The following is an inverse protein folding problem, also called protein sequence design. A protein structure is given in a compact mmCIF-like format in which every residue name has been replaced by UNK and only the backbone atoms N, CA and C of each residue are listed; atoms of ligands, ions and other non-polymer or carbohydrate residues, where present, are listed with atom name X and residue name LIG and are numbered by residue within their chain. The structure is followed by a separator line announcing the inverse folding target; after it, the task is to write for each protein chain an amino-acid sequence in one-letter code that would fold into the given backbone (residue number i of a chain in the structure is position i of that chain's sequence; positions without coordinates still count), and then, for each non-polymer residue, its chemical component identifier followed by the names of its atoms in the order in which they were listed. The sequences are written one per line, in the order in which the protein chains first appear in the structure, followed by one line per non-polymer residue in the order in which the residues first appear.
data_IF_207819235036
#
_entry.id   IF_207819235036
#
_cell.length_a   1.000
_cell.length_b   1.000
_cell.length_c   1.000
_cell.angle_alpha   90.00
_cell.angle_beta   90.00
_cell.angle_gamma   90.00
#
_symmetry.space_group_name_H-M   'P 1'
#
loop_
_entity.id
_entity.type
_entity.pdbx_description
1 polymer ?
#
# COMPACT_ATOMS: atom_id res chain seq x y z
N UNK A 1 -1.31 8.74 9.76
CA UNK A 1 -0.67 9.32 8.42
C UNK A 1 0.81 9.94 8.84
N UNK A 2 1.79 9.43 8.15
CA UNK A 2 2.95 10.02 8.51
C UNK A 2 2.72 11.96 7.52
N UNK A 3 3.28 12.75 8.89
CA UNK A 3 3.73 14.29 8.71
C UNK A 3 4.48 14.58 7.72
N UNK A 4 6.33 13.61 7.79
CA UNK A 4 7.50 14.14 7.63
C UNK A 4 8.04 13.48 6.14
N UNK A 5 7.42 12.26 6.25
CA UNK A 5 7.65 11.79 4.33
C UNK A 5 6.69 11.56 3.30
N UNK A 6 6.89 11.38 2.32
CA UNK A 6 5.91 11.30 1.17
C UNK A 6 5.41 9.54 1.47
N UNK A 7 4.16 9.28 1.25
CA UNK A 7 3.43 8.46 1.79
C UNK A 7 3.31 7.73 0.68
N UNK A 8 4.39 6.89 -0.03
CA UNK A 8 3.57 5.48 -0.82
C UNK A 8 3.12 3.83 -0.23
N UNK A 9 3.59 3.21 -1.27
CA UNK A 9 2.87 1.87 -0.30
C UNK A 9 4.21 1.26 0.33
N UNK A 10 5.29 1.74 0.16
CA UNK A 10 6.37 1.33 1.05
C UNK A 10 6.50 2.19 2.24
N UNK A 11 6.39 3.29 2.45
CA UNK A 11 5.90 4.07 3.72
C UNK A 11 5.06 3.54 4.57
N UNK A 12 3.57 3.54 3.49
CA UNK A 12 2.74 2.66 4.84
C UNK A 12 2.76 1.45 5.12
N UNK A 13 3.99 0.69 4.79
CA UNK A 13 4.52 -0.59 5.37
C UNK A 13 5.50 -0.18 6.02
N UNK A 14 6.30 0.46 6.23
CA UNK A 14 7.25 0.77 6.97
C UNK A 14 6.78 1.55 8.11
N UNK A 15 6.09 2.51 8.00
CA UNK A 15 5.72 3.67 9.49
C UNK A 15 5.01 2.90 10.59
N UNK A 16 5.44 3.13 11.85
CA UNK A 16 5.14 2.70 12.62
C UNK A 16 3.57 3.24 13.04
N UNK A 17 3.50 4.60 12.16
CA UNK A 17 2.27 5.32 12.70
C UNK A 17 0.75 3.66 12.05
N UNK A 18 1.03 2.74 11.42
CA UNK A 18 0.54 1.75 10.70
C UNK A 18 0.39 0.57 11.60
N UNK A 19 1.45 0.75 12.48
CA UNK A 19 1.61 -0.66 13.02
C UNK A 19 -0.04 -1.37 13.72
N UNK A 20 -0.28 -0.92 14.81
CA UNK A 20 -1.96 -1.48 15.00
C UNK A 20 -2.68 -1.95 14.19
N UNK A 21 -2.87 -1.37 12.74
CA UNK A 21 -3.76 -1.50 11.89
C UNK A 21 -3.21 -2.48 11.66
N UNK A 22 -1.67 -3.00 11.13
CA UNK A 22 -1.54 -4.38 10.37
C UNK A 22 -1.35 -5.33 11.70
N UNK A 23 -0.90 -5.07 12.70
CA UNK A 23 -1.80 -5.64 14.00
C UNK A 23 -3.31 -6.90 13.73
N UNK A 24 -4.46 -5.62 13.34
CA UNK A 24 -5.28 -5.89 13.70
C UNK A 24 -5.73 -6.50 11.90
N UNK A 25 -4.93 -6.23 10.92
CA UNK A 25 -5.25 -6.71 9.60
C UNK A 25 -4.56 -8.65 10.47
N UNK A 26 -3.48 -8.62 10.63
CA UNK A 26 -2.72 -9.77 10.66
C UNK A 26 -3.91 -10.69 11.37
N UNK A 27 -4.47 -10.13 12.46
CA UNK A 27 -5.40 -11.30 13.69
C UNK A 27 -6.38 -11.61 12.75
N UNK A 28 -7.41 -11.00 12.26
CA UNK A 28 -8.36 -10.99 11.21
C UNK A 28 -8.00 -11.74 10.04
N UNK A 29 -7.26 -12.01 9.73
CA UNK A 29 -6.52 -12.96 8.60
C UNK A 29 -6.32 -14.28 9.34
N UNK A 30 -5.75 -14.22 9.95
CA UNK A 30 -5.14 -15.54 10.71
C UNK A 30 -6.53 -16.54 11.01
N UNK A 31 -7.49 -15.36 11.99
CA UNK A 31 -8.58 -15.98 12.56
C UNK A 31 -9.67 -16.59 11.49
N UNK A 32 -9.61 -16.15 10.46
CA UNK A 32 -10.66 -16.29 8.84
C UNK A 32 -10.53 -17.83 8.37
N UNK A 33 -8.58 -17.37 8.06
CA UNK A 33 -8.19 -18.90 7.52
C UNK A 33 -8.53 -19.77 8.62
N UNK A 34 -7.88 -20.00 9.95
CA UNK A 34 -8.33 -20.82 10.62
C UNK A 34 -9.49 -21.42 10.89
N UNK A 35 -10.68 -20.69 10.72
CA UNK A 35 -12.00 -20.94 10.89
C UNK A 35 -12.45 -22.02 9.46
N UNK A 36 -11.73 -21.54 8.47
CA UNK A 36 -11.74 -22.03 7.16
C UNK A 36 -10.71 -23.67 7.27
N UNK A 37 -9.90 -23.47 7.65
CA UNK A 37 -9.33 -24.78 7.53
C UNK A 37 -10.22 -25.73 8.79
N UNK A 38 -10.17 -25.46 9.97
CA UNK A 38 -10.71 -26.37 11.11
C UNK A 38 -12.25 -26.93 10.05
N UNK A 39 -12.94 -26.14 9.22
CA UNK A 39 -14.14 -26.08 8.40
C UNK A 39 -13.92 -27.57 7.42
N UNK A 40 -12.66 -27.28 6.78
CA UNK A 40 -12.39 -27.77 5.61
C UNK A 40 -11.58 -29.14 5.64
N UNK A 41 -10.76 -28.99 6.63
CA UNK A 41 -9.88 -30.47 7.35
C UNK A 41 -9.89 -29.81 8.30
N UNK A 42 -10.81 -31.07 9.29
CA UNK A 42 -11.11 -30.97 10.74
C UNK A 42 -10.49 -31.95 11.47
N UNK A 43 -9.65 -32.70 10.86
CA UNK A 43 -8.53 -33.67 11.38
C UNK A 43 -7.18 -32.99 11.66
N UNK A 44 -7.55 -31.67 10.61
CA UNK A 44 -5.73 -31.42 11.34
C UNK A 44 -5.73 -30.56 12.22
N UNK A 45 -4.22 -30.94 13.21
CA UNK A 45 -3.98 -30.67 14.06
C UNK A 45 -3.29 -29.03 13.54
N UNK A 46 -3.56 -27.60 13.69
CA UNK A 46 -2.84 -26.40 13.33
C UNK A 46 -3.03 -25.21 14.54
N UNK A 47 -2.05 -25.07 15.06
CA UNK A 47 -2.08 -23.85 15.94
C UNK A 47 -2.20 -22.53 15.00
N UNK A 48 -3.09 -21.74 16.16
CA UNK A 48 -3.29 -20.37 15.37
C UNK A 48 -1.74 -19.48 15.23
N UNK A 49 -0.62 -19.40 16.40
CA UNK A 49 0.23 -19.18 16.24
C UNK A 49 1.15 -19.75 14.76
N UNK A 50 1.26 -21.37 14.94
CA UNK A 50 1.87 -21.33 13.70
C UNK A 50 1.72 -21.04 12.41
N UNK A 51 -0.02 -20.83 12.11
CA UNK A 51 -0.72 -20.49 11.10
C UNK A 51 -0.18 -19.28 10.73
N UNK A 52 -0.25 -18.23 11.96
CA UNK A 52 0.08 -17.06 11.78
C UNK A 52 1.80 -16.76 11.20
N UNK A 53 3.08 -17.71 11.47
CA UNK A 53 4.38 -17.11 11.29
C UNK A 53 4.39 -18.40 10.07
N UNK A 54 3.19 -19.14 9.30
CA UNK A 54 2.76 -19.44 7.89
C UNK A 54 2.86 -18.23 6.89
N UNK A 55 2.05 -17.67 7.16
CA UNK A 55 1.33 -16.43 6.71
C UNK A 55 2.03 -15.28 6.56
N UNK A 56 2.64 -14.86 7.73
CA UNK A 56 3.18 -13.70 7.90
C UNK A 56 4.23 -14.03 8.67
N UNK A 57 5.37 -14.39 7.98
CA UNK A 57 7.04 -14.82 8.09
C UNK A 57 7.62 -14.35 8.97
N UNK A 58 7.61 -12.68 9.57
CA UNK A 58 8.36 -11.79 9.47
C UNK A 58 7.73 -11.75 11.12
N UNK A 59 6.59 -12.24 11.36
CA UNK A 59 6.58 -12.60 13.01
C UNK A 59 7.12 -13.15 13.40
N UNK A 60 8.17 -14.64 13.19
CA UNK A 60 8.76 -15.10 13.47
C UNK A 60 10.07 -13.80 13.70
N UNK A 61 10.76 -13.93 15.18
CA UNK A 61 11.86 -12.74 15.36
C UNK A 61 13.44 -13.30 15.03
N UNK A 62 13.46 -14.42 14.00
CA UNK A 62 14.48 -14.76 13.21
C UNK A 62 14.67 -14.10 11.96
N UNK A 63 13.23 -12.80 11.80
CA UNK A 63 13.14 -12.92 10.06
C UNK A 63 12.42 -11.05 10.38
N UNK A 64 12.61 -10.60 10.80
CA UNK A 64 12.19 -8.94 11.09
C UNK A 64 12.01 -8.53 9.98
N UNK A 65 13.41 -8.66 9.02
CA UNK A 65 13.26 -8.20 7.61
C UNK A 65 12.48 -8.20 6.35
N UNK A 66 11.94 -9.66 6.88
CA UNK A 66 10.83 -10.03 5.75
C UNK A 66 9.28 -9.15 5.70
N UNK A 67 9.31 -8.64 6.88
CA UNK A 67 8.07 -7.68 6.59
C UNK A 67 7.29 -6.74 5.58
N UNK A 68 8.34 -6.09 5.65
CA UNK A 68 8.53 -5.06 4.30
C UNK A 68 7.73 -6.28 2.67
N UNK A 69 8.62 -6.80 2.37
CA UNK A 69 8.86 -8.09 1.53
C UNK A 69 7.43 -8.99 1.20
N UNK A 70 7.00 -9.35 2.75
CA UNK A 70 5.62 -10.22 2.83
C UNK A 70 4.44 -9.32 2.43
N UNK A 71 4.15 -7.96 3.44
CA UNK A 71 3.30 -6.90 2.91
C UNK A 71 2.99 -6.37 1.66
N UNK A 72 4.42 -5.98 1.52
CA UNK A 72 4.51 -5.59 -0.37
C UNK A 72 3.93 -6.47 -1.30
N UNK A 73 4.44 -7.56 -1.22
CA UNK A 73 3.87 -9.07 -1.77
C UNK A 73 1.92 -9.22 -1.85
N UNK A 74 1.92 -9.34 -0.60
CA UNK A 74 0.22 -9.57 -0.21
C UNK A 74 -0.79 -8.34 -0.47
N UNK A 75 0.10 -6.73 -0.17
CA UNK A 75 -0.94 -5.95 -1.12
C UNK A 75 -1.05 -5.85 -2.56
N UNK A 76 -0.03 -6.34 -3.57
CA UNK A 76 0.10 -6.83 -4.39
C UNK A 76 -0.85 -7.73 -5.14
N UNK A 77 -1.05 -9.19 -4.40
CA UNK A 77 -1.68 -10.22 -4.36
C UNK A 77 -1.09 -10.93 -4.82
N UNK A 78 -0.19 -11.09 -4.30
CA UNK A 78 0.73 -12.03 -4.64
C UNK A 78 0.94 -13.07 -3.29
N UNK A 79 1.27 -14.33 -3.29
CA UNK A 79 1.62 -15.04 -2.29
C UNK A 79 2.90 -15.54 -2.25
N UNK A 80 3.97 -15.58 -1.57
CA UNK A 80 5.90 -16.63 -1.44
C UNK A 80 5.68 -17.88 -1.84
N UNK A 81 5.93 -18.22 -2.26
CA UNK A 81 6.18 -19.90 -3.03
C UNK A 81 6.46 -20.82 -1.29
N UNK A 82 7.18 -20.07 -0.60
CA UNK A 82 7.50 -20.43 0.93
C UNK A 82 6.00 -21.06 1.83
N UNK A 83 5.11 -19.81 1.25
CA UNK A 83 4.06 -20.07 2.25
C UNK A 83 3.31 -20.96 1.79
N UNK A 84 3.07 -21.17 0.35
CA UNK A 84 2.09 -22.49 -0.35
C UNK A 84 3.33 -23.32 0.55
N UNK A 85 4.33 -23.75 0.05
CA UNK A 85 5.04 -25.24 0.60
C UNK A 85 4.91 -25.17 2.19
N UNK A 86 4.92 -24.56 2.63
CA UNK A 86 4.20 -25.03 4.10
C UNK A 86 3.48 -25.25 4.53
N UNK A 87 2.49 -24.56 4.04
CA UNK A 87 0.87 -24.82 3.70
C UNK A 87 1.01 -26.18 3.21
N UNK A 88 1.24 -26.65 2.09
CA UNK A 88 1.53 -27.87 1.79
C UNK A 88 1.57 -29.24 2.40
N UNK A 89 2.39 -28.79 3.22
CA UNK A 89 2.86 -30.23 4.70
C UNK A 89 2.15 -30.75 5.01
N UNK A 90 1.02 -28.98 5.38
CA UNK A 90 0.05 -29.75 6.44
C UNK A 90 -1.19 -30.04 5.95
N UNK A 91 -1.53 -29.09 4.64
CA UNK A 91 -2.70 -29.48 3.92
C UNK A 91 -2.88 -30.39 2.58
N UNK A 92 -3.89 -30.48 1.99
CA UNK A 92 -3.86 -31.16 0.90
C UNK A 92 -3.38 -29.99 -0.30
N UNK A 93 -3.19 -30.20 -1.29
CA UNK A 93 -2.84 -29.50 -2.99
C UNK A 93 -4.41 -28.69 -3.02
N UNK A 94 -5.47 -29.15 -2.45
CA UNK A 94 -6.83 -28.58 -3.24
C UNK A 94 -7.22 -27.69 -2.06
N UNK A 95 -6.90 -28.16 -0.74
CA UNK A 95 -7.55 -26.96 0.60
C UNK A 95 -6.21 -25.78 0.20
N UNK A 96 -5.18 -26.31 0.24
CA UNK A 96 -3.54 -25.19 -0.06
C UNK A 96 -4.52 -23.93 -0.92
N UNK A 97 -4.72 -24.71 -1.81
CA UNK A 97 -5.10 -23.42 -2.85
C UNK A 97 -6.21 -22.48 -3.18
N UNK A 98 -7.65 -23.22 -2.30
CA UNK A 98 -7.99 -22.42 -1.81
C UNK A 98 -7.93 -21.29 -0.13
N UNK A 99 -7.08 -22.04 0.49
CA UNK A 99 -6.38 -21.58 1.75
C UNK A 99 -6.01 -20.11 1.08
N UNK A 100 -4.92 -20.08 -0.25
CA UNK A 100 -4.08 -19.13 -0.52
C UNK A 100 -5.10 -17.99 -1.35
N UNK A 101 -6.02 -18.47 -2.05
CA UNK A 101 -6.81 -17.45 -2.36
C UNK A 101 -7.54 -16.72 -1.50
N UNK A 102 -7.81 -16.85 -0.88
CA UNK A 102 -8.68 -16.65 0.61
C UNK A 102 -8.13 -15.97 1.49
N UNK A 103 -6.73 -16.27 1.63
CA UNK A 103 -5.49 -15.22 2.39
C UNK A 103 -5.55 -13.85 1.80
N UNK A 104 -5.38 -13.68 0.21
CA UNK A 104 -5.08 -12.41 -0.63
C UNK A 104 -6.64 -11.35 -0.14
N UNK A 105 -7.74 -12.42 -0.61
CA UNK A 105 -9.14 -11.92 -0.36
C UNK A 105 -9.12 -11.57 0.87
N UNK A 106 -9.07 -11.82 2.01
CA UNK A 106 -8.87 -11.57 3.46
C UNK A 106 -7.93 -10.42 3.76
N UNK A 107 -6.71 -10.32 3.21
CA UNK A 107 -5.65 -9.63 3.63
C UNK A 107 -6.40 -8.03 2.92
N UNK A 108 -6.62 -8.24 1.81
CA UNK A 108 -6.84 -7.43 0.90
C UNK A 108 -8.30 -6.10 1.93
N UNK A 109 -9.25 -7.35 2.06
CA UNK A 109 -10.04 -6.56 2.91
C UNK A 109 -9.79 -5.86 4.04
N UNK A 110 -9.25 -6.92 4.88
CA UNK A 110 -8.56 -6.64 6.43
C UNK A 110 -7.76 -4.82 6.03
N UNK A 111 -6.60 -4.85 5.02
CA UNK A 111 -5.98 -3.86 4.42
C UNK A 111 -6.82 -2.71 4.50
N UNK A 112 -7.72 -3.05 3.70
CA UNK A 112 -8.60 -2.18 3.57
C UNK A 112 -9.08 -1.06 4.23
N UNK A 113 -9.90 -1.84 5.00
CA UNK A 113 -11.02 -1.71 6.61
C UNK A 113 -9.74 -1.13 7.59
N UNK A 114 -8.68 -1.34 7.95
CA UNK A 114 -7.78 -0.96 9.26
C UNK A 114 -6.87 -0.11 8.89
N UNK A 115 -6.24 0.24 7.40
CA UNK A 115 -5.09 0.77 7.27
C UNK A 115 -5.74 1.56 6.15
N UNK A 116 -6.33 1.33 5.23
CA UNK A 116 -6.33 2.07 3.90
C UNK A 116 -7.53 3.37 4.13
N UNK A 117 -8.69 3.41 4.67
CA UNK A 117 -10.10 3.32 5.15
C UNK A 117 -10.05 4.75 6.31
N UNK A 118 -9.26 4.70 6.88
CA UNK A 118 -8.75 5.36 8.15
C UNK A 118 -7.66 6.16 7.47
N UNK A 119 -7.11 6.18 6.81
CA UNK A 119 -5.74 7.19 6.12
C UNK A 119 -6.87 7.76 5.20
N UNK A 120 -7.57 7.31 4.22
CA UNK A 120 -8.41 7.81 3.33
C UNK A 120 -8.76 9.22 4.24
N UNK A 121 -9.90 8.85 4.97
CA UNK A 121 -10.97 9.67 6.14
C UNK A 121 -9.84 10.60 6.66
N UNK A 122 -8.62 10.46 7.36
CA UNK A 122 -7.72 11.52 7.73
C UNK A 122 -7.20 12.74 6.76
N UNK A 123 -6.84 11.53 5.65
CA UNK A 123 -6.65 12.41 4.31
C UNK A 123 -7.69 13.63 3.85
N UNK A 124 -8.72 13.27 4.07
CA UNK A 124 -9.99 13.76 3.58
C UNK A 124 -10.48 14.98 4.62
N UNK A 125 -10.26 14.46 5.93
CA UNK A 125 -10.04 15.79 6.87
C UNK A 125 -9.20 16.58 6.39
N UNK A 126 -7.42 16.56 6.53
CA UNK A 126 -6.46 17.60 6.45
C UNK A 126 -6.87 18.45 4.82
N UNK A 127 -7.33 17.90 4.06
CA UNK A 127 -7.67 18.77 2.50
C UNK A 127 -8.57 19.39 2.81
N UNK A 128 -9.55 18.95 3.48
CA UNK A 128 -11.20 19.72 3.90
C UNK A 128 -10.32 21.35 4.44
N UNK A 129 -9.55 21.04 5.36
CA UNK A 129 -8.75 22.06 6.91
C UNK A 129 -8.40 23.22 5.49
N UNK A 130 -7.28 22.82 4.64
CA UNK A 130 -6.70 23.19 3.38
C UNK A 130 -7.66 23.94 2.62
N UNK A 131 -8.65 23.91 2.34
CA UNK A 131 -9.44 24.06 1.73
C UNK A 131 -9.14 23.47 0.45
N UNK A 132 -8.87 23.06 0.15
CA UNK A 132 -8.31 21.71 -0.92
C UNK A 132 -9.83 20.70 -1.51
N UNK A 133 -10.15 21.53 -2.84
CA UNK A 133 -11.82 20.71 -3.03
C UNK A 133 -11.23 19.70 -4.38
N UNK A 134 -12.49 18.98 -4.50
CA UNK A 134 -11.84 18.10 -5.29
C UNK A 134 -11.29 18.92 -6.86
N UNK A 135 -12.52 20.13 -7.55
CA UNK A 135 -11.55 20.55 -8.41
C UNK A 135 -10.16 20.85 -8.60
N UNK A 136 -9.78 20.90 -7.28
CA UNK A 136 -8.22 21.31 -7.36
C UNK A 136 -7.90 20.18 -7.49
N UNK A 137 -8.56 19.30 -7.06
CA UNK A 137 -7.65 17.44 -7.49
C UNK A 137 -7.80 16.88 -9.05
N UNK A 138 -8.58 17.49 -9.44
CA UNK A 138 -9.39 16.58 -10.92
C UNK A 138 -8.45 17.71 -11.87
N UNK A 139 -7.85 18.97 -11.73
CA UNK A 139 -7.39 19.98 -12.46
C UNK A 139 -5.49 19.04 -13.37
N UNK A 140 -4.97 18.03 -12.38
CA UNK A 140 -3.72 17.98 -12.54
C UNK A 140 -3.81 17.13 -13.82
N UNK A 141 -4.73 16.86 -14.61
CA UNK A 141 -4.34 15.53 -15.63
C UNK A 141 -4.60 16.04 -17.49
N UNK A 142 -5.08 17.31 -17.40
CA UNK A 142 -5.67 17.63 -18.60
C UNK A 142 -4.59 18.57 -18.92
N UNK A 143 -3.79 19.03 -18.83
CA UNK A 143 -2.95 20.53 -19.68
C UNK A 143 -1.50 19.64 -19.87
N UNK A 144 -2.15 18.69 -20.85
CA UNK A 144 -0.56 18.49 -21.65
C UNK A 144 -0.77 19.16 -23.25
N UNK A 145 -1.07 20.15 -23.17
CA UNK A 145 -0.69 20.86 -24.84
C UNK A 145 -0.35 22.51 -24.24
N UNK A 146 0.41 23.24 -25.27
CA UNK A 146 0.59 24.90 -25.61
C UNK A 146 1.63 25.60 -24.36
N UNK A 147 2.78 25.37 -24.87
CA UNK A 147 3.42 26.63 -25.14
C UNK A 147 4.17 27.74 -23.89
N UNK A 148 5.29 27.06 -23.41
CA UNK A 148 6.30 28.00 -23.15
C UNK A 148 6.55 29.45 -24.04
N UNK A 149 5.35 30.24 -23.66
CA UNK A 149 5.68 31.71 -24.21
C UNK A 149 4.11 32.56 -24.10
N UNK A 150 3.69 32.69 -22.91
CA UNK A 150 3.06 33.62 -22.31
C UNK A 150 2.75 33.54 -21.21
N UNK A 151 4.15 34.73 -20.23
CA UNK A 151 4.01 34.57 -18.81
C UNK A 151 5.53 35.86 -18.77
N UNK A 152 5.04 37.46 -19.44
CA UNK A 152 5.30 38.64 -19.01
C UNK A 152 4.31 39.07 -18.78
N UNK A 153 3.65 40.23 -17.66
CA UNK A 153 2.62 40.88 -17.45
C UNK A 153 1.58 40.44 -16.98
N UNK A 154 2.01 40.83 -15.69
CA UNK A 154 1.15 41.37 -14.62
C UNK A 154 1.93 41.53 -12.97
N UNK A 155 2.73 42.32 -12.75
CA UNK A 155 3.15 42.73 -11.48
C UNK A 155 1.70 43.36 -10.81
N UNK A 156 1.05 42.90 -9.43
CA UNK A 156 1.10 44.20 -8.58
C UNK A 156 0.99 43.13 -7.11
N UNK A 157 1.23 42.93 -5.80
CA UNK A 157 0.77 43.39 -4.26
C UNK A 157 -0.56 42.31 -4.12
N UNK A 158 -0.31 41.84 -2.61
CA UNK A 158 0.10 42.34 -1.38
C UNK A 158 0.39 41.00 -0.66
N UNK A 159 1.58 41.14 0.24
CA UNK A 159 1.92 40.07 1.13
C UNK A 159 1.61 38.85 1.11
N UNK A 160 1.67 37.52 1.11
CA UNK A 160 1.53 36.08 1.52
C UNK A 160 2.93 35.65 1.16
N UNK A 161 3.53 35.23 2.49
CA UNK A 161 4.43 34.06 2.79
C UNK A 161 3.98 32.78 1.71
N UNK A 162 4.94 32.58 1.59
CA UNK A 162 5.27 31.37 0.51
C UNK A 162 4.20 30.48 0.43
N UNK A 163 2.76 30.75 -0.44
CA UNK A 163 2.36 29.40 -0.94
C UNK A 163 2.04 28.92 -1.97
N UNK A 164 3.13 29.63 -3.16
CA UNK A 164 3.73 29.27 -4.14
C UNK A 164 5.25 28.07 -3.75
N UNK A 165 6.14 28.43 -3.18
CA UNK A 165 7.12 27.56 -2.82
C UNK A 165 6.63 25.96 -2.65
N UNK A 166 5.57 26.26 -1.04
CA UNK A 166 5.03 25.31 -0.40
C UNK A 166 4.69 23.97 -1.31
N UNK A 167 3.27 24.93 -2.10
CA UNK A 167 2.83 24.42 -3.31
C UNK A 167 4.06 23.19 -4.27
N UNK A 168 4.74 24.28 -4.73
CA UNK A 168 6.24 23.74 -5.63
C UNK A 168 6.90 22.51 -4.98
N UNK A 169 7.03 22.40 -3.91
CA UNK A 169 7.42 21.33 -2.92
C UNK A 169 6.56 20.22 -3.06
N UNK A 170 5.03 20.53 -2.40
CA UNK A 170 4.17 19.50 -2.48
C UNK A 170 3.95 18.63 -4.18
N UNK A 171 3.77 19.79 -5.26
CA UNK A 171 3.53 19.66 -6.57
C UNK A 171 4.81 18.78 -7.21
N UNK A 172 6.26 18.90 -6.59
CA UNK A 172 7.25 18.53 -6.95
C UNK A 172 7.32 17.24 -6.61
N UNK A 173 6.70 16.11 -5.94
CA UNK A 173 6.20 15.25 -5.37
C UNK A 173 5.81 14.79 -6.09
N UNK A 174 4.51 15.03 -7.10
CA UNK A 174 3.71 14.22 -7.70
C UNK A 174 4.31 14.85 -9.32
N UNK A 175 5.53 15.48 -9.45
CA UNK A 175 6.26 15.80 -11.18
C UNK A 175 7.13 14.95 -11.40
N UNK A 176 8.00 14.47 -9.94
CA UNK A 176 9.07 13.43 -10.19
C UNK A 176 8.39 12.10 -10.17
N UNK A 177 7.22 11.98 -9.22
CA UNK A 177 6.99 10.14 -9.98
C UNK A 177 6.42 10.40 -11.16
N UNK A 178 5.74 11.12 -12.23
CA UNK A 178 5.22 11.09 -13.83
C UNK A 178 6.01 10.64 -14.40
N UNK A 179 7.51 11.81 -14.06
CA UNK A 179 9.01 11.33 -14.78
C UNK A 179 9.49 10.63 -14.27
N UNK A 180 9.70 9.79 -13.63
CA UNK A 180 10.05 8.37 -13.28
C UNK A 180 9.09 7.50 -14.27
N UNK A 181 7.57 7.26 -13.94
CA UNK A 181 6.76 6.80 -14.72
C UNK A 181 7.22 6.73 -16.20
N UNK A 182 7.37 8.05 -16.81
CA UNK A 182 7.32 8.04 -18.01
C UNK A 182 8.82 8.01 -18.38
N UNK A 183 10.03 7.93 -18.02
CA UNK A 183 10.92 7.29 -17.90
C UNK A 183 11.45 5.74 -18.07
N UNK A 184 11.29 5.66 -17.22
CA UNK A 184 11.23 3.97 -17.05
C UNK A 184 10.18 3.32 -17.54
N UNK A 185 9.23 3.61 -18.63
CA UNK A 185 8.51 3.55 -19.80
C UNK A 185 9.50 3.56 -21.29
N UNK A 186 10.39 4.07 -21.22
CA UNK A 186 11.25 3.61 -22.63
C UNK A 186 12.04 3.06 -22.87
N UNK A 187 11.80 1.68 -22.98
CA UNK A 187 12.82 0.49 -23.87
C UNK A 187 14.27 0.80 -23.96
N UNK A 188 15.13 -0.11 -23.23
CA UNK A 188 16.15 -0.35 -23.98
C UNK A 188 15.74 -1.74 -24.58
N UNK A 189 16.05 -1.96 -25.37
CA UNK A 189 15.89 -3.06 -26.36
C UNK A 189 17.09 -3.58 -26.29
N UNK A 190 17.63 -4.53 -25.57
CA UNK A 190 18.96 -4.82 -26.25
C UNK A 190 18.53 -5.96 -27.28
N UNK A 191 18.71 -5.36 -28.52
CA UNK A 191 19.17 -6.22 -29.38
C UNK A 191 20.53 -6.54 -29.97
N UNK A 192 20.57 -8.36 -30.17
CA UNK A 192 21.77 -9.02 -30.41
C UNK A 192 22.44 -9.31 -29.36
#
# INVERSE_FOLDING_TARGET
MCLHDDEDIWHIIICPGHEDGFQQVELEVTSKIMKFIKKSASSTKIIQGQLEYIIFEYKDKAFPLLKERNCIKLTRGLISDTIITKLQRILSRKVTNKVVSRIIKHFHNAFRKYIWNPRCSKLNILEAKLGITKKDKMNTVRSHSCSISQQFDIQQTHGILDKSEFLHETMTCCRNYIHSLLTKGSSQSWKT
#
